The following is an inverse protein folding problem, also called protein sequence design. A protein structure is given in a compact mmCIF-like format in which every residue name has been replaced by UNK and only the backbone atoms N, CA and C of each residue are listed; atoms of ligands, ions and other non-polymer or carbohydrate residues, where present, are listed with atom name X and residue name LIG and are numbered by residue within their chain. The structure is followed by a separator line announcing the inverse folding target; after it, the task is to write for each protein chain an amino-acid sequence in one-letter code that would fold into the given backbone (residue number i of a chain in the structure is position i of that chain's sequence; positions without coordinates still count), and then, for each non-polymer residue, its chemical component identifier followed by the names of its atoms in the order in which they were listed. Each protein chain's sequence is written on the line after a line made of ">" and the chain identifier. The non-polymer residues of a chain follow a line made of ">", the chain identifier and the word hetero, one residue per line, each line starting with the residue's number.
data_IF_901483854113
#
_entry.id   IF_901483854113
#
_cell.length_a   1.000
_cell.length_b   1.000
_cell.length_c   1.000
_cell.angle_alpha   90.00
_cell.angle_beta   90.00
_cell.angle_gamma   90.00
#
_symmetry.space_group_name_H-M   'P 1'
#
loop_
_entity.id
_entity.type
_entity.pdbx_description
1 polymer ?
#
# COMPACT_ATOMS: atom_id res chain seq x y z
N UNK A 1 -12.59 13.65 52.00
CA UNK A 1 -13.25 11.77 51.18
C UNK A 1 -12.63 12.33 50.00
N UNK A 2 -12.14 10.93 49.70
CA UNK A 2 -11.23 11.03 48.56
C UNK A 2 -11.68 10.57 46.87
N UNK A 3 -11.76 11.51 46.18
CA UNK A 3 -12.09 11.44 44.75
C UNK A 3 -11.61 10.12 43.99
N UNK A 4 -12.09 9.17 43.62
CA UNK A 4 -11.88 7.52 43.17
C UNK A 4 -12.90 7.91 41.81
N UNK A 5 -12.81 8.24 40.92
CA UNK A 5 -13.77 7.71 39.63
C UNK A 5 -12.86 7.15 39.11
N UNK A 6 -13.87 5.54 38.69
CA UNK A 6 -12.88 4.36 38.66
C UNK A 6 -12.21 4.51 36.84
N UNK A 7 -10.96 4.66 36.57
CA UNK A 7 -10.64 4.87 35.32
C UNK A 7 -10.84 3.27 34.68
N UNK A 8 -11.83 2.57 34.03
CA UNK A 8 -11.87 1.71 33.43
C UNK A 8 -11.86 2.32 31.76
N UNK A 9 -10.47 2.97 31.57
CA UNK A 9 -10.38 3.05 29.65
C UNK A 9 -10.63 1.64 29.32
N UNK A 10 -11.58 1.29 28.56
CA UNK A 10 -12.23 0.37 28.20
C UNK A 10 -11.22 -0.12 27.35
N UNK A 11 -10.47 -1.68 27.13
CA UNK A 11 -9.71 -1.86 25.99
C UNK A 11 -10.56 -1.56 24.57
N UNK A 12 -11.75 -1.79 24.47
CA UNK A 12 -12.09 -1.51 22.95
C UNK A 12 -12.28 0.02 23.12
N UNK A 13 -12.23 1.03 24.16
CA UNK A 13 -11.97 2.36 23.75
C UNK A 13 -10.53 3.07 23.22
N UNK A 14 -9.30 2.12 24.21
CA UNK A 14 -8.31 2.20 23.47
C UNK A 14 -7.90 1.61 22.19
N UNK A 15 -8.66 0.82 22.00
CA UNK A 15 -8.27 -0.14 20.54
C UNK A 15 -9.20 0.73 19.63
N UNK A 16 -9.84 1.54 20.39
CA UNK A 16 -11.21 2.59 18.75
C UNK A 16 -10.21 3.75 18.48
N UNK A 17 -9.73 3.95 19.12
CA UNK A 17 -8.92 5.34 19.90
C UNK A 17 -7.23 5.32 18.66
N UNK A 18 -6.71 3.95 18.72
CA UNK A 18 -5.42 3.39 18.27
C UNK A 18 -5.81 3.21 16.52
N UNK A 19 -7.18 2.56 16.39
CA UNK A 19 -7.53 2.14 15.54
C UNK A 19 -7.83 3.73 14.58
N UNK A 20 -8.15 4.34 14.97
CA UNK A 20 -8.66 5.93 14.25
C UNK A 20 -7.60 6.61 14.17
N UNK A 21 -6.56 6.84 15.11
CA UNK A 21 -4.94 7.02 14.93
C UNK A 21 -3.93 6.50 13.74
N UNK A 22 -4.39 5.34 13.22
CA UNK A 22 -3.13 4.31 12.39
C UNK A 22 -4.08 5.02 11.17
N UNK A 23 -5.69 5.07 11.29
CA UNK A 23 -6.50 5.70 9.98
C UNK A 23 -5.94 6.33 9.52
N UNK A 24 -6.07 7.41 10.68
CA UNK A 24 -5.55 9.07 10.05
C UNK A 24 -4.11 9.43 9.71
N UNK A 25 -3.86 7.99 10.15
CA UNK A 25 -2.36 8.54 9.55
C UNK A 25 -1.98 7.78 8.27
N UNK A 26 -2.81 6.67 8.07
CA UNK A 26 -2.71 6.16 6.45
C UNK A 26 -3.32 7.40 5.44
N UNK A 27 -4.20 7.56 6.09
CA UNK A 27 -4.84 8.90 5.10
C UNK A 27 -3.99 10.04 4.69
N UNK A 28 -3.55 10.70 5.85
CA UNK A 28 -2.57 11.41 5.36
C UNK A 28 -1.07 10.81 4.88
N UNK A 29 -0.46 9.73 4.70
CA UNK A 29 0.43 8.83 4.14
C UNK A 29 -0.33 8.78 2.80
N UNK A 30 -1.45 8.51 2.44
CA UNK A 30 -2.09 8.07 1.84
C UNK A 30 -1.68 9.01 0.36
N UNK A 31 -2.54 10.16 0.82
CA UNK A 31 -2.47 11.26 0.57
C UNK A 31 -0.95 11.84 0.06
N UNK A 32 0.42 11.71 0.38
CA UNK A 32 1.19 12.02 0.12
C UNK A 32 1.68 11.24 -1.10
N UNK A 33 1.36 9.70 -1.39
CA UNK A 33 2.08 8.45 -1.96
C UNK A 33 1.00 9.03 -3.13
N UNK A 34 -0.12 9.23 -3.82
CA UNK A 34 -1.21 9.06 -4.30
C UNK A 34 -1.70 10.87 -5.08
N UNK A 35 -1.50 11.73 -4.23
CA UNK A 35 -1.95 12.85 -4.78
C UNK A 35 -1.00 13.00 -5.81
N UNK A 36 0.83 12.97 -5.87
CA UNK A 36 1.78 13.32 -7.38
C UNK A 36 1.06 12.60 -8.30
N UNK A 37 0.46 11.23 -8.45
CA UNK A 37 0.02 10.59 -9.61
C UNK A 37 -1.36 10.99 -9.43
N UNK A 38 -2.31 11.22 -9.15
CA UNK A 38 -3.72 12.00 -9.29
C UNK A 38 -3.58 13.26 -9.85
N UNK A 39 -2.29 14.04 -9.50
CA UNK A 39 -2.04 15.63 -9.86
C UNK A 39 -1.69 15.26 -11.54
N UNK A 40 -0.49 14.48 -11.48
CA UNK A 40 -0.11 14.13 -13.04
C UNK A 40 -0.91 13.76 -14.13
N UNK A 41 -1.81 12.44 -13.50
CA UNK A 41 -2.88 12.07 -14.22
C UNK A 41 -4.12 13.62 -15.28
N UNK A 42 -4.21 14.43 -14.21
CA UNK A 42 -5.34 15.78 -14.51
C UNK A 42 -4.50 16.51 -15.26
N UNK A 43 -2.96 16.31 -15.18
CA UNK A 43 -2.59 17.36 -15.99
C UNK A 43 -2.47 17.23 -17.22
N UNK A 44 -2.06 15.47 -17.69
CA UNK A 44 -1.86 14.76 -18.55
C UNK A 44 -3.43 15.09 -19.64
N UNK A 45 -4.11 14.42 -18.88
CA UNK A 45 -6.02 14.82 -19.55
C UNK A 45 -6.18 15.76 -19.94
N UNK A 46 -5.98 17.26 -19.13
CA UNK A 46 -6.02 18.55 -19.43
C UNK A 46 -5.27 18.90 -20.81
N UNK A 47 -3.81 18.14 -21.01
CA UNK A 47 -3.15 18.78 -21.65
C UNK A 47 -3.00 18.28 -23.25
N UNK A 48 -3.68 17.12 -23.49
CA UNK A 48 -3.94 16.07 -24.80
C UNK A 48 -4.12 17.24 -26.01
N UNK A 49 -4.44 18.55 -26.27
CA UNK A 49 -4.52 19.28 -27.58
C UNK A 49 -3.18 18.93 -28.36
N UNK A 50 -3.55 18.45 -29.74
CA UNK A 50 -2.82 18.54 -31.05
C UNK A 50 -2.35 17.06 -31.42
N UNK A 51 -2.69 16.31 -30.54
CA UNK A 51 -2.71 14.62 -30.89
C UNK A 51 -3.09 13.99 -31.36
N UNK A 52 -2.63 13.16 -32.47
CA UNK A 52 -3.51 12.51 -33.23
C UNK A 52 -4.75 11.67 -33.06
N UNK A 53 -5.60 11.43 -33.58
CA UNK A 53 -6.65 10.35 -32.75
C UNK A 53 -6.36 8.94 -32.32
N UNK A 54 -5.47 8.54 -32.74
CA UNK A 54 -5.10 7.00 -32.46
C UNK A 54 -3.89 7.25 -31.16
N UNK A 55 -3.29 8.09 -31.43
CA UNK A 55 -2.51 8.53 -30.01
C UNK A 55 -3.14 9.17 -28.56
N UNK A 56 -4.33 10.18 -29.15
CA UNK A 56 -5.13 10.27 -27.91
C UNK A 56 -5.38 9.03 -27.29
N UNK A 57 -6.26 8.37 -28.29
CA UNK A 57 -7.03 6.77 -27.55
C UNK A 57 -6.11 5.95 -26.95
N UNK A 58 -4.62 5.96 -27.45
CA UNK A 58 -4.21 4.96 -26.69
C UNK A 58 -3.35 5.44 -25.50
N UNK A 59 -3.50 6.91 -25.40
CA UNK A 59 -2.94 8.05 -23.93
C UNK A 59 -4.06 7.54 -23.04
N UNK A 60 -5.44 8.19 -23.46
CA UNK A 60 -6.79 7.76 -22.72
C UNK A 60 -6.67 6.22 -22.27
N UNK A 61 -5.97 5.32 -23.01
CA UNK A 61 -6.76 3.91 -22.03
C UNK A 61 -5.76 3.42 -21.18
N UNK A 62 -4.37 3.99 -21.70
CA UNK A 62 -3.15 4.22 -20.60
C UNK A 62 -3.59 4.55 -19.31
N UNK A 63 -3.91 6.04 -19.76
CA UNK A 63 -4.25 6.73 -18.17
C UNK A 63 -5.28 6.58 -17.26
N UNK A 64 -6.71 5.38 -18.14
CA UNK A 64 -7.48 5.10 -17.57
C UNK A 64 -6.82 3.72 -16.56
N UNK A 65 -5.95 2.94 -17.20
CA UNK A 65 -5.65 1.90 -16.14
C UNK A 65 -4.83 2.12 -15.58
N UNK A 66 -3.69 3.09 -15.52
CA UNK A 66 -3.12 3.55 -14.61
C UNK A 66 -3.85 4.71 -13.87
N UNK A 67 -5.24 5.46 -14.00
CA UNK A 67 -5.72 5.62 -12.69
C UNK A 67 -6.80 4.37 -11.98
N UNK A 68 -6.65 3.46 -12.65
CA UNK A 68 -7.63 2.48 -11.85
C UNK A 68 -6.39 1.60 -10.78
N UNK A 69 -5.38 1.20 -11.54
CA UNK A 69 -4.06 0.71 -10.67
C UNK A 69 -3.81 1.82 -9.38
N UNK A 70 -3.83 3.09 -9.97
CA UNK A 70 -3.44 3.49 -8.60
C UNK A 70 -4.88 4.05 -7.62
N UNK A 71 -6.00 3.62 -8.35
CA UNK A 71 -7.14 3.87 -6.76
C UNK A 71 -7.01 2.59 -6.70
N UNK A 72 -6.99 1.15 -6.74
CA UNK A 72 -6.38 0.37 -6.51
C UNK A 72 -6.09 -0.16 -5.35
N UNK A 73 -4.88 0.54 -5.49
CA UNK A 73 -3.68 0.33 -4.14
C UNK A 73 -3.81 1.56 -3.44
N UNK A 74 -4.49 2.66 -3.95
CA UNK A 74 -5.06 3.60 -2.56
C UNK A 74 -5.81 2.84 -1.90
N UNK A 75 -6.90 2.62 -2.00
CA UNK A 75 -7.94 1.68 -1.40
C UNK A 75 -7.53 0.53 -0.61
N UNK A 76 -6.26 -0.05 -1.39
CA UNK A 76 -5.99 -1.28 -0.30
C UNK A 76 -4.91 -0.95 0.80
N UNK A 77 -4.42 0.65 0.46
CA UNK A 77 -3.52 1.05 1.39
C UNK A 77 -4.10 1.96 2.40
N UNK A 78 -5.45 2.99 1.98
CA UNK A 78 -6.69 2.89 3.21
C UNK A 78 -7.53 1.92 3.91
N UNK A 79 -7.52 0.57 3.24
CA UNK A 79 -8.47 0.03 4.00
C UNK A 79 -7.52 -1.15 5.09
N UNK A 80 -6.46 -0.96 4.73
CA UNK A 80 -5.50 -1.86 5.98
C UNK A 80 -5.75 -3.24 5.08
N UNK A 81 -5.61 -3.52 3.86
CA UNK A 81 -5.32 -4.45 3.81
C UNK A 81 -3.83 -5.29 3.98
N UNK A 82 -3.89 -6.01 5.02
CA UNK A 82 -2.77 -6.52 5.74
C UNK A 82 -1.34 -5.97 5.28
N UNK A 83 -0.92 -5.11 4.86
CA UNK A 83 0.68 -4.57 4.71
C UNK A 83 1.39 -4.52 5.93
N UNK A 84 0.58 -4.41 7.20
CA UNK A 84 0.76 -5.38 8.25
C UNK A 84 1.20 -6.40 8.37
N UNK A 85 0.99 -7.48 7.61
CA UNK A 85 1.70 -8.76 7.24
C UNK A 85 2.66 -8.86 6.70
N UNK A 86 2.55 -7.53 5.80
CA UNK A 86 3.47 -7.77 4.52
C UNK A 86 5.06 -6.70 5.09
N UNK A 87 4.95 -5.93 6.22
CA UNK A 87 5.37 -4.89 6.83
C UNK A 87 7.05 -5.56 7.11
N UNK A 88 6.74 -6.81 7.94
CA UNK A 88 8.03 -7.88 8.54
C UNK A 88 8.32 -8.38 7.47
N UNK A 89 7.94 -8.60 6.38
CA UNK A 89 8.59 -9.70 5.17
C UNK A 89 9.64 -8.53 4.33
N UNK A 90 8.81 -7.50 4.10
CA UNK A 90 9.71 -5.52 3.17
C UNK A 90 10.38 -5.60 3.97
N UNK A 91 10.85 -5.78 5.36
CA UNK A 91 11.74 -5.32 6.21
C UNK A 91 13.14 -6.25 6.58
N UNK A 92 12.86 -7.39 6.23
CA UNK A 92 13.77 -8.36 6.13
C UNK A 92 14.33 -8.64 4.75
N UNK A 93 13.89 -7.93 3.51
CA UNK A 93 14.55 -7.65 2.33
C UNK A 93 15.44 -6.87 2.24
N UNK A 94 16.36 -6.95 1.93
CA UNK A 94 17.59 -6.04 1.71
C UNK A 94 17.48 -5.11 0.06
N UNK A 95 17.30 -6.30 -0.89
CA UNK A 95 17.48 -5.92 -2.76
C UNK A 95 16.88 -7.17 -3.47
N UNK A 96 15.61 -6.80 -4.27
CA UNK A 96 15.14 -8.02 -5.34
C UNK A 96 16.35 -8.17 -6.61
N UNK A 97 16.44 -8.57 -7.07
CA UNK A 97 17.67 -8.29 -7.80
C UNK A 97 17.45 -10.03 -8.99
N UNK A 98 17.28 -9.00 -10.42
CA UNK A 98 16.77 -9.85 -11.53
C UNK A 98 17.81 -10.70 -11.78
N UNK A 99 17.52 -12.09 -12.09
CA UNK A 99 18.16 -13.24 -12.42
C UNK A 99 18.02 -14.08 -13.87
N UNK A 100 18.61 -14.55 -14.33
CA UNK A 100 18.25 -15.40 -15.87
C UNK A 100 17.06 -15.72 -15.62
N UNK A 101 16.42 -16.82 -14.03
CA UNK A 101 15.11 -17.45 -14.11
C UNK A 101 13.89 -15.99 -13.43
N UNK A 102 14.02 -15.23 -13.28
CA UNK A 102 13.73 -14.38 -12.79
C UNK A 102 13.80 -13.28 -11.82
N UNK A 103 12.80 -12.81 -11.14
CA UNK A 103 13.38 -12.35 -9.91
C UNK A 103 13.60 -13.17 -8.84
N UNK A 104 15.22 -12.76 -7.68
CA UNK A 104 15.34 -12.89 -6.37
C UNK A 104 15.36 -11.94 -5.53
N UNK A 105 14.89 -12.99 -4.06
CA UNK A 105 14.50 -11.81 -3.23
C UNK A 105 16.23 -12.20 -2.16
N UNK A 106 16.89 -11.37 -1.87
CA UNK A 106 17.66 -11.22 -1.24
C UNK A 106 17.52 -10.34 0.18
N UNK A 107 17.75 -11.60 1.08
CA UNK A 107 17.43 -11.56 2.87
C UNK A 107 18.64 -10.77 3.38
N UNK A 108 18.47 -10.14 4.18
CA UNK A 108 19.63 -9.44 5.01
C UNK A 108 20.39 -10.11 5.76
N UNK A 109 19.35 -11.05 6.16
CA UNK A 109 19.77 -11.92 7.20
C UNK A 109 19.51 -13.65 7.29
N UNK A 110 20.31 -14.61 8.13
CA UNK A 110 19.20 -15.58 8.10
C UNK A 110 17.91 -15.50 8.88
N UNK A 111 18.02 -14.91 10.16
CA UNK A 111 16.79 -14.36 10.68
C UNK A 111 15.73 -14.11 9.78
N UNK A 112 16.10 -12.91 8.78
CA UNK A 112 15.48 -12.66 8.19
C UNK A 112 14.40 -13.37 6.88
N UNK A 113 15.51 -14.66 6.34
CA UNK A 113 15.36 -15.68 5.81
C UNK A 113 13.77 -16.50 6.56
N UNK A 114 14.16 -16.98 7.88
CA UNK A 114 13.58 -17.70 8.79
C UNK A 114 12.01 -16.79 8.84
N UNK A 115 11.97 -15.67 8.84
CA UNK A 115 10.97 -14.80 9.06
C UNK A 115 9.72 -14.58 7.55
N UNK A 116 10.55 -14.59 6.44
CA UNK A 116 10.12 -14.45 5.43
C UNK A 116 9.51 -15.48 4.85
N UNK A 117 10.03 -16.93 5.39
CA UNK A 117 9.80 -18.64 4.84
C UNK A 117 7.96 -18.44 5.90
N UNK A 118 8.00 -18.51 7.11
CA UNK A 118 7.05 -18.21 7.96
C UNK A 118 5.95 -17.32 7.18
N UNK A 119 6.28 -16.63 6.37
CA UNK A 119 4.71 -15.29 5.62
C UNK A 119 5.34 -15.97 4.14
N UNK A 120 5.20 -17.46 3.94
CA UNK A 120 5.22 -17.60 2.51
C UNK A 120 3.50 -17.94 2.18
N UNK A 121 3.26 -18.61 3.04
CA UNK A 121 1.14 -18.97 2.72
C UNK A 121 0.93 -17.32 2.79
N UNK A 122 0.77 -16.49 3.63
CA UNK A 122 0.26 -15.36 3.17
C UNK A 122 0.59 -14.53 2.25
N UNK A 123 1.83 -14.56 1.68
CA UNK A 123 2.00 -13.79 0.54
C UNK A 123 1.68 -14.84 -1.25
N UNK A 124 1.71 -15.67 -0.65
CA UNK A 124 1.06 -16.70 -1.60
C UNK A 124 -0.67 -16.73 -2.08
N UNK A 125 -1.04 -16.17 -0.83
CA UNK A 125 -2.65 -16.28 -0.95
C UNK A 125 -2.76 -14.24 -1.25
N UNK A 126 -1.90 -13.33 -1.09
CA UNK A 126 -2.28 -12.39 -1.65
C UNK A 126 -2.06 -12.24 -3.28
N UNK A 127 -1.40 -13.40 -4.18
CA UNK A 127 -1.43 -13.34 -5.43
C UNK A 127 -2.50 -14.34 -5.87
N UNK A 128 -2.83 -15.00 -5.27
CA UNK A 128 -3.40 -15.33 -5.79
C UNK A 128 -4.92 -14.60 -5.68
N UNK A 129 -5.05 -13.93 -5.27
CA UNK A 129 -6.46 -13.19 -5.16
C UNK A 129 -6.35 -11.99 -5.82
N UNK A 130 -5.45 -11.82 -7.03
CA UNK A 130 -5.26 -10.80 -8.06
C UNK A 130 -5.92 -11.08 -9.64
#
# INVERSE_FOLDING_TARGET
>A
MARKGSSTDSPLQTALLESTSAATTRASEGQKIFSPIAAFLDRHRSQTTGLAPHLLRALTALSDDLASVAQRHFNAYISSISTTSILPALSALKEVQAIKTGFALCPSSLEALLALEAQKEIISTFFVNC
#
